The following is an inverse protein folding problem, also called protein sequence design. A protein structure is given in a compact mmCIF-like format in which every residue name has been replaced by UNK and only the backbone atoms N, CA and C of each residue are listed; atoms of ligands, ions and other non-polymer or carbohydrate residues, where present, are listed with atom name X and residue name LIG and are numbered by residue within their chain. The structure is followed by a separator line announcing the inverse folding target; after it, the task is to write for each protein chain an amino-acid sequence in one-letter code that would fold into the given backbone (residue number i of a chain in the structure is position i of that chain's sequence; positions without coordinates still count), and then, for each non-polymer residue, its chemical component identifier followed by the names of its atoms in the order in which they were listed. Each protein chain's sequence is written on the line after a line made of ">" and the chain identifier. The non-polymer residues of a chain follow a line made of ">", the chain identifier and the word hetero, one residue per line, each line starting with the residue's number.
data_IF_216851004507
#
_entry.id   IF_216851004507
#
_cell.length_a   1.000
_cell.length_b   1.000
_cell.length_c   1.000
_cell.angle_alpha   90.00
_cell.angle_beta   90.00
_cell.angle_gamma   90.00
#
_symmetry.space_group_name_H-M   'P 1'
#
loop_
_entity.id
_entity.type
_entity.pdbx_description
1 polymer ?
#
# COMPACT_ATOMS: atom_id res chain seq x y z
N UNK A 1 -0.83 -26.21 -20.80
CA UNK A 1 -1.59 -25.24 -19.74
C UNK A 1 -2.59 -24.68 -21.48
N UNK A 2 -3.51 -24.63 -21.03
CA UNK A 2 -4.43 -23.59 -22.10
C UNK A 2 -4.09 -22.07 -22.16
N UNK A 3 -3.33 -21.36 -23.03
CA UNK A 3 -2.32 -20.38 -22.87
C UNK A 3 -4.06 -19.17 -23.08
N UNK A 4 -3.50 -17.86 -22.38
CA UNK A 4 -4.40 -16.36 -22.95
C UNK A 4 -6.07 -16.73 -21.76
N UNK A 5 -5.69 -17.30 -20.41
CA UNK A 5 -6.29 -16.58 -19.46
C UNK A 5 -6.26 -15.60 -18.62
N UNK A 6 -8.00 -15.17 -18.29
CA UNK A 6 -7.98 -13.30 -17.50
C UNK A 6 -8.71 -13.79 -16.14
N UNK A 7 -8.43 -13.52 -15.49
CA UNK A 7 -9.10 -13.85 -13.85
C UNK A 7 -9.15 -12.57 -13.44
N UNK A 8 -10.82 -12.15 -13.40
CA UNK A 8 -10.91 -11.30 -12.52
C UNK A 8 -11.68 -11.38 -10.47
N UNK A 9 -10.14 -11.65 -10.08
CA UNK A 9 -10.00 -11.52 -8.66
C UNK A 9 -8.89 -11.41 -8.11
N UNK A 10 -9.17 -11.45 -6.98
CA UNK A 10 -7.74 -10.85 -5.85
C UNK A 10 -6.83 -11.51 -5.87
N UNK A 11 -5.31 -10.70 -5.98
CA UNK A 11 -3.94 -11.32 -6.18
C UNK A 11 -3.84 -11.51 -4.82
N UNK A 12 -4.42 -11.73 -3.81
CA UNK A 12 -4.28 -12.09 -2.47
C UNK A 12 -4.26 -13.43 -2.43
N UNK A 13 -5.21 -14.25 -3.41
CA UNK A 13 -4.98 -15.76 -3.14
C UNK A 13 -5.31 -16.37 -4.82
N UNK A 14 -4.19 -16.06 -5.08
CA UNK A 14 -4.55 -17.70 -6.96
C UNK A 14 -5.17 -18.75 -7.00
N UNK A 15 -6.19 -18.84 -6.38
CA UNK A 15 -6.63 -20.69 -6.14
C UNK A 15 -6.86 -21.33 -7.15
N UNK A 16 -6.80 -20.22 -8.84
CA UNK A 16 -6.75 -21.21 -9.85
C UNK A 16 -5.34 -21.41 -10.24
N UNK A 17 -4.49 -21.24 -9.72
CA UNK A 17 -2.96 -21.60 -10.05
C UNK A 17 -2.52 -22.65 -9.14
N UNK A 18 -2.05 -23.79 -9.91
CA UNK A 18 -1.22 -24.73 -8.98
C UNK A 18 -0.42 -24.33 -8.49
N UNK A 19 0.51 -24.92 -7.14
CA UNK A 19 1.60 -24.61 -6.39
C UNK A 19 2.90 -24.92 -7.95
N UNK A 20 3.57 -24.05 -8.13
CA UNK A 20 4.98 -24.24 -8.58
C UNK A 20 4.63 -24.21 -10.59
N UNK A 21 3.24 -23.34 -10.70
CA UNK A 21 2.92 -23.80 -11.84
C UNK A 21 3.25 -22.54 -13.06
N UNK A 22 3.99 -21.45 -12.82
CA UNK A 22 4.20 -20.12 -12.98
C UNK A 22 6.05 -20.18 -13.46
N UNK A 23 6.36 -19.92 -14.42
CA UNK A 23 7.25 -19.89 -14.76
C UNK A 23 8.07 -18.43 -14.53
N UNK A 24 7.48 -17.53 -14.98
CA UNK A 24 7.79 -15.69 -15.13
C UNK A 24 5.82 -15.02 -14.27
N UNK A 25 6.62 -14.24 -13.07
CA UNK A 25 5.33 -13.17 -12.92
C UNK A 25 5.93 -11.89 -13.10
N UNK A 26 5.51 -10.98 -13.97
CA UNK A 26 6.00 -9.63 -13.71
C UNK A 26 4.70 -8.92 -13.66
N UNK A 27 5.08 -7.63 -12.82
CA UNK A 27 3.41 -7.07 -12.12
C UNK A 27 4.34 -5.44 -11.91
N UNK A 28 3.43 -4.72 -11.82
CA UNK A 28 3.86 -3.05 -11.46
C UNK A 28 2.42 -2.82 -10.35
N UNK A 29 2.44 -3.25 -9.63
CA UNK A 29 1.32 -3.32 -8.32
C UNK A 29 0.83 -2.10 -8.10
N UNK A 30 -0.21 -1.50 -7.11
CA UNK A 30 -0.77 -0.33 -7.33
C UNK A 30 0.14 0.87 -6.28
N UNK A 31 1.38 1.24 -6.73
CA UNK A 31 2.17 2.16 -5.49
C UNK A 31 1.50 3.08 -4.27
N UNK A 32 2.40 2.70 -3.33
CA UNK A 32 1.72 3.23 -2.20
C UNK A 32 1.34 4.93 -2.15
N UNK A 33 0.30 5.12 -1.89
CA UNK A 33 -0.29 6.96 -1.87
C UNK A 33 -0.25 7.75 -2.95
N UNK A 34 -0.48 6.49 -4.58
CA UNK A 34 -0.20 7.25 -5.50
C UNK A 34 -1.76 7.80 -6.23
N UNK A 35 -2.01 6.71 -6.71
CA UNK A 35 -3.99 6.17 -7.75
C UNK A 35 -4.63 5.51 -6.61
N UNK A 36 -5.98 6.19 -6.62
CA UNK A 36 -7.36 5.66 -6.24
C UNK A 36 -7.69 5.02 -7.36
N UNK A 37 -8.41 3.79 -6.94
CA UNK A 37 -8.49 2.93 -8.64
C UNK A 37 -10.33 2.85 -8.37
N UNK A 38 -10.39 3.05 -7.31
CA UNK A 38 -11.94 3.32 -7.27
C UNK A 38 -12.97 1.96 -6.02
N UNK A 39 -13.40 2.11 -5.89
CA UNK A 39 -14.32 1.26 -4.16
C UNK A 39 -14.26 -0.04 -4.75
N UNK A 40 -14.68 -0.16 -6.16
CA UNK A 40 -14.28 -2.10 -6.34
C UNK A 40 -13.33 -2.90 -6.19
N UNK A 41 -12.12 -2.11 -5.98
CA UNK A 41 -10.82 -2.87 -5.92
C UNK A 41 -10.61 -3.22 -4.35
N UNK A 42 -11.70 -2.38 -3.22
CA UNK A 42 -11.36 -2.55 -1.77
C UNK A 42 -12.10 -3.77 -1.21
N UNK A 43 -10.48 -4.20 -0.68
CA UNK A 43 -10.87 -5.79 -0.42
C UNK A 43 -10.77 -5.57 1.19
N UNK A 44 -10.52 -6.98 1.76
CA UNK A 44 -10.17 -6.98 3.58
C UNK A 44 -8.75 -7.35 3.16
N UNK A 45 -7.91 -6.94 4.14
CA UNK A 45 -6.39 -7.18 4.34
C UNK A 45 -5.83 -8.07 5.70
N UNK A 46 -5.21 -8.85 5.81
CA UNK A 46 -4.82 -9.43 6.85
C UNK A 46 -5.52 -9.55 8.26
N UNK A 47 -5.17 -9.66 9.21
CA UNK A 47 -6.15 -10.05 10.14
C UNK A 47 -6.49 -11.58 10.14
N UNK A 48 -7.65 -12.11 11.27
CA UNK A 48 -8.26 -13.46 11.36
C UNK A 48 -8.73 -13.90 10.02
N UNK A 49 -8.75 -14.97 9.78
CA UNK A 49 -9.90 -15.52 8.32
C UNK A 49 -10.75 -16.04 9.01
N UNK A 50 -10.84 -16.14 10.51
CA UNK A 50 -12.47 -17.14 10.94
C UNK A 50 -12.97 -15.96 11.82
N UNK A 51 -12.66 -14.36 11.53
CA UNK A 51 -13.23 -13.23 12.14
C UNK A 51 -14.26 -13.07 11.58
N UNK A 52 -15.67 -12.88 11.80
CA UNK A 52 -16.53 -12.09 11.88
C UNK A 52 -16.26 -10.65 11.87
N UNK A 53 -15.85 -10.40 10.38
CA UNK A 53 -15.31 -8.77 10.62
C UNK A 53 -16.20 -7.68 11.07
N UNK A 54 -16.15 -6.87 11.80
CA UNK A 54 -17.08 -6.24 12.85
C UNK A 54 -15.50 -4.20 11.92
N UNK A 55 -16.58 -3.49 10.96
CA UNK A 55 -15.66 -2.49 10.80
C UNK A 55 -16.78 -1.21 10.99
N UNK A 56 -16.33 -0.31 11.82
CA UNK A 56 -16.61 0.38 12.31
C UNK A 56 -15.63 1.55 11.54
N UNK A 57 -16.30 3.15 11.04
CA UNK A 57 -15.35 3.81 10.77
C UNK A 57 -14.63 4.54 11.60
N UNK A 58 -13.12 3.97 11.75
CA UNK A 58 -12.49 4.91 12.00
C UNK A 58 -11.55 5.84 11.81
N UNK A 59 -11.60 6.98 12.22
CA UNK A 59 -10.32 8.23 12.09
C UNK A 59 -9.62 8.13 13.13
N UNK A 60 -8.07 7.97 12.95
CA UNK A 60 -7.18 8.72 14.26
C UNK A 60 -7.01 9.49 13.99
N UNK A 61 -7.00 10.76 15.39
CA UNK A 61 -6.79 11.60 15.45
C UNK A 61 -5.35 12.20 15.01
N UNK A 62 -4.96 13.09 13.77
CA UNK A 62 -3.59 13.40 13.77
C UNK A 62 -3.26 14.32 15.38
N UNK A 63 -2.76 14.61 15.86
CA UNK A 63 -2.42 14.90 17.17
C UNK A 63 -1.31 14.14 17.70
N UNK A 64 0.17 14.26 17.51
CA UNK A 64 1.30 14.34 18.21
C UNK A 64 1.15 15.65 19.36
N UNK A 65 0.84 15.26 20.24
CA UNK A 65 0.73 16.16 21.38
C UNK A 65 1.87 15.67 22.66
N UNK A 66 2.77 16.08 23.29
CA UNK A 66 3.39 15.24 24.34
C UNK A 66 2.09 15.44 25.51
N UNK A 67 2.37 13.82 25.78
CA UNK A 67 1.41 13.60 26.77
C UNK A 67 1.81 14.88 28.44
N UNK A 68 0.63 15.05 28.56
CA UNK A 68 1.16 15.57 30.08
C UNK A 68 0.48 14.60 31.37
N UNK A 69 1.07 14.08 31.86
CA UNK A 69 0.98 13.27 32.95
C UNK A 69 -0.06 13.47 33.63
N UNK A 70 -0.93 14.86 34.01
CA UNK A 70 -1.82 15.36 35.30
C UNK A 70 -2.83 15.64 34.48
N UNK A 71 -3.20 15.00 33.55
CA UNK A 71 -4.25 14.62 32.33
C UNK A 71 -4.84 13.25 31.97
N UNK A 72 -5.14 12.47 32.70
CA UNK A 72 -5.86 11.28 32.77
C UNK A 72 -6.81 11.34 32.43
N UNK A 73 -7.55 11.64 30.98
CA UNK A 73 -8.46 11.79 30.19
C UNK A 73 -9.20 10.25 30.06
N UNK A 74 -9.89 10.04 30.66
CA UNK A 74 -11.23 9.10 30.93
C UNK A 74 -12.23 10.00 30.78
N UNK A 75 -12.60 9.08 29.60
CA UNK A 75 -13.45 8.91 28.90
C UNK A 75 -13.29 9.95 27.20
N UNK A 76 -13.13 9.05 26.35
CA UNK A 76 -13.80 9.28 25.15
C UNK A 76 -15.12 8.99 25.24
N UNK A 77 -15.87 10.09 25.38
CA UNK A 77 -17.51 9.80 24.69
C UNK A 77 -17.66 9.32 23.34
N UNK A 78 -19.10 8.59 23.35
CA UNK A 78 -19.44 8.04 22.05
C UNK A 78 -19.72 9.40 20.61
N UNK A 79 -19.58 10.80 21.07
CA UNK A 79 -19.94 11.54 20.18
C UNK A 79 -18.89 12.33 19.40
N UNK A 80 -17.50 12.10 20.43
CA UNK A 80 -16.05 12.09 20.20
C UNK A 80 -15.08 11.06 19.04
N UNK A 81 -16.08 10.27 18.58
CA UNK A 81 -16.02 9.40 17.46
C UNK A 81 -16.48 9.44 16.25
N UNK A 82 -15.96 10.63 15.38
CA UNK A 82 -16.82 10.56 14.37
C UNK A 82 -17.28 9.68 13.47
N UNK A 83 -18.17 9.04 13.31
CA UNK A 83 -19.04 8.53 12.15
C UNK A 83 -18.89 9.27 11.04
N UNK A 84 -17.83 8.60 10.02
CA UNK A 84 -18.25 9.01 8.62
C UNK A 84 -18.82 8.02 8.18
N UNK A 85 -19.71 7.39 8.10
CA UNK A 85 -20.90 7.03 7.26
C UNK A 85 -20.09 6.94 5.88
N UNK A 86 -19.89 6.34 4.90
CA UNK A 86 -19.32 5.76 3.63
C UNK A 86 -17.80 5.95 4.03
N UNK A 87 -16.83 5.46 5.05
CA UNK A 87 -15.65 5.31 4.84
C UNK A 87 -14.71 4.81 3.90
N UNK A 88 -13.70 5.45 3.45
CA UNK A 88 -12.99 4.64 1.93
C UNK A 88 -12.43 3.49 2.87
N UNK A 89 -11.85 3.47 3.97
CA UNK A 89 -11.23 2.39 4.62
C UNK A 89 -11.35 2.21 5.90
N UNK A 90 -11.20 0.60 6.82
CA UNK A 90 -11.54 1.24 7.85
C UNK A 90 -10.88 -0.42 8.43
N UNK A 91 -10.71 -0.27 10.07
CA UNK A 91 -9.88 -1.36 10.44
C UNK A 91 -11.21 -2.37 11.28
N UNK A 92 -10.90 -3.90 11.42
CA UNK A 92 -11.96 -4.36 11.78
C UNK A 92 -11.66 -4.05 13.46
N UNK A 93 -12.48 -3.98 14.77
CA UNK A 93 -12.32 -3.88 15.77
C UNK A 93 -11.89 -5.13 16.33
N UNK A 94 -12.30 -6.92 15.97
CA UNK A 94 -11.73 -8.08 16.29
C UNK A 94 -10.39 -8.22 16.32
N UNK A 95 -10.30 -8.01 15.44
CA UNK A 95 -9.25 -8.72 14.38
C UNK A 95 -7.84 -7.84 14.05
N UNK A 96 -7.75 -6.50 13.88
CA UNK A 96 -7.15 -5.24 13.45
C UNK A 96 -6.90 -5.81 11.64
N UNK A 97 -8.00 -6.63 10.96
CA UNK A 97 -7.76 -6.74 9.25
C UNK A 97 -8.01 -5.31 9.23
N UNK A 98 -7.57 -4.94 7.67
CA UNK A 98 -7.97 -3.29 7.30
C UNK A 98 -8.98 -4.02 5.88
N UNK A 99 -9.83 -3.10 5.80
CA UNK A 99 -10.87 -2.71 4.93
C UNK A 99 -10.13 -1.78 4.10
N UNK A 100 -9.63 -2.07 2.75
CA UNK A 100 -9.36 -0.39 1.66
C UNK A 100 -8.86 -0.92 0.44
N UNK A 101 -7.97 -0.41 -0.46
CA UNK A 101 -7.55 -0.62 -1.25
C UNK A 101 -6.09 -0.27 -1.31
N UNK A 102 -5.48 -1.49 -1.95
CA UNK A 102 -3.90 -1.75 -2.21
C UNK A 102 -3.64 -0.83 -2.36
N UNK A 103 -2.31 0.17 -1.66
CA UNK A 103 -1.62 1.13 -2.08
C UNK A 103 -2.13 2.58 -1.49
N UNK A 104 -3.55 2.09 -1.19
CA UNK A 104 -4.26 3.15 -0.13
C UNK A 104 -4.48 3.09 1.01
N UNK A 105 -3.30 2.30 1.77
CA UNK A 105 -2.80 2.16 3.50
C UNK A 105 -2.32 3.66 4.18
N UNK A 106 -2.57 3.43 5.39
CA UNK A 106 -2.91 4.50 6.30
C UNK A 106 -1.17 4.65 6.67
N UNK A 107 -0.60 3.54 6.46
CA UNK A 107 0.93 3.58 6.70
C UNK A 107 2.05 2.55 5.74
N UNK A 108 3.13 3.08 5.11
CA UNK A 108 3.77 2.68 4.59
C UNK A 108 4.21 0.98 4.91
N UNK A 109 4.58 0.65 6.12
CA UNK A 109 4.80 -0.47 7.22
C UNK A 109 3.35 -1.17 6.74
N UNK A 110 2.27 -0.92 6.68
CA UNK A 110 0.98 -1.76 6.36
C UNK A 110 0.56 -2.05 4.76
N UNK A 111 0.65 -1.17 3.98
CA UNK A 111 1.41 -1.66 2.47
C UNK A 111 2.20 -2.68 2.27
N UNK A 112 3.78 -2.28 3.13
CA UNK A 112 4.68 -3.75 3.20
C UNK A 112 4.31 -4.81 3.19
N UNK A 113 3.36 -5.01 4.36
CA UNK A 113 2.12 -5.91 5.03
C UNK A 113 1.51 -6.59 3.92
N UNK A 114 0.55 -6.00 3.30
CA UNK A 114 -0.08 -6.38 2.12
C UNK A 114 0.88 -6.93 1.22
N UNK A 115 1.76 -6.19 0.59
CA UNK A 115 2.50 -6.24 -0.44
C UNK A 115 3.22 -8.00 -0.21
N UNK A 116 3.62 -8.10 1.39
CA UNK A 116 3.94 -9.58 1.13
C UNK A 116 2.89 -10.49 0.97
N UNK A 117 1.82 -10.29 1.52
CA UNK A 117 0.64 -11.57 1.06
C UNK A 117 0.51 -11.46 -0.61
N UNK A 118 0.91 -11.04 -1.25
CA UNK A 118 0.35 -11.05 -2.50
C UNK A 118 1.74 -11.77 -2.58
N UNK A 119 2.98 -10.76 -2.61
CA UNK A 119 4.10 -11.76 -2.76
C UNK A 119 4.80 -13.07 -2.29
N UNK A 120 3.96 -13.38 -1.39
CA UNK A 120 4.13 -14.74 -0.67
C UNK A 120 3.30 -15.71 -1.81
N UNK A 121 2.05 -15.56 -2.14
CA UNK A 121 1.25 -16.05 -2.98
C UNK A 121 1.77 -16.35 -4.75
N UNK A 122 2.63 -14.89 -5.51
CA UNK A 122 2.95 -15.49 -6.22
C UNK A 122 4.44 -16.09 -6.16
N UNK A 123 5.35 -16.17 -4.82
CA UNK A 123 6.08 -17.32 -4.46
C UNK A 123 5.56 -19.14 -4.23
N UNK A 124 4.11 -18.82 -4.08
CA UNK A 124 3.59 -20.31 -3.80
C UNK A 124 3.10 -21.01 -5.46
N UNK A 125 2.82 -20.04 -6.48
CA UNK A 125 2.36 -20.41 -7.97
C UNK A 125 3.76 -20.67 -8.54
N UNK A 126 4.84 -19.99 -8.56
CA UNK A 126 5.87 -19.87 -9.16
C UNK A 126 6.85 -21.39 -8.95
N UNK A 127 7.48 -21.70 -9.83
CA UNK A 127 8.39 -22.84 -10.01
C UNK A 127 9.78 -22.48 -9.51
N UNK A 128 10.07 -23.55 -8.77
CA UNK A 128 11.69 -23.16 -8.20
C UNK A 128 12.83 -22.92 -8.80
N UNK A 129 12.47 -22.32 -10.09
CA UNK A 129 12.96 -21.67 -10.81
C UNK A 129 12.83 -20.62 -11.41
N UNK A 130 11.53 -20.23 -11.20
CA UNK A 130 10.51 -18.76 -11.55
C UNK A 130 11.11 -17.90 -10.98
N UNK A 131 10.80 -16.29 -11.48
CA UNK A 131 11.45 -15.05 -11.43
C UNK A 131 10.24 -14.21 -11.45
N UNK A 132 10.34 -13.53 -10.09
CA UNK A 132 9.64 -12.16 -10.44
C UNK A 132 10.09 -11.18 -10.95
N UNK A 133 9.29 -10.40 -12.03
CA UNK A 133 9.79 -9.00 -12.26
C UNK A 133 8.77 -8.35 -11.47
N UNK A 134 9.48 -7.06 -10.65
CA UNK A 134 8.41 -5.99 -10.08
C UNK A 134 8.94 -4.36 -10.15
N UNK A 135 7.99 -4.05 -11.28
CA UNK A 135 8.43 -2.37 -11.59
C UNK A 135 7.51 -1.95 -10.38
N UNK A 136 8.50 -0.56 -9.88
CA UNK A 136 8.08 0.04 -8.72
C UNK A 136 8.49 1.61 -8.91
N UNK A 137 7.03 2.45 -8.60
CA UNK A 137 8.02 3.90 -8.34
C UNK A 137 7.65 3.95 -6.69
N UNK A 138 8.68 5.20 -6.63
CA UNK A 138 8.21 5.59 -5.39
C UNK A 138 7.50 6.81 -4.88
N UNK A 139 7.17 7.26 -4.12
CA UNK A 139 6.49 8.48 -3.55
C UNK A 139 7.58 8.69 -2.25
N UNK A 140 6.74 10.27 -2.21
CA UNK A 140 7.62 11.71 -1.25
C UNK A 140 6.75 11.30 -0.14
N UNK A 141 7.06 11.28 1.02
CA UNK A 141 6.43 12.03 2.25
C UNK A 141 6.05 13.61 1.78
N UNK A 142 4.66 14.15 1.86
CA UNK A 142 4.16 14.92 1.46
C UNK A 142 2.57 14.93 3.06
N UNK A 143 2.98 16.63 3.04
CA UNK A 143 1.45 16.34 3.83
C UNK A 143 0.46 17.08 2.95
N UNK A 144 -0.72 16.42 2.95
CA UNK A 144 -1.97 16.89 2.15
C UNK A 144 -2.31 17.61 1.44
N UNK A 145 -2.20 18.16 0.10
CA UNK A 145 -2.94 19.01 -0.80
C UNK A 145 -3.41 19.25 -0.74
N UNK A 146 -4.74 20.25 -0.32
CA UNK A 146 -6.27 20.58 -0.16
C UNK A 146 -6.53 21.33 0.87
N UNK A 147 -7.86 22.42 0.93
CA UNK A 147 -8.12 22.84 2.23
C UNK A 147 -8.13 22.44 3.39
N UNK A 148 -7.53 22.64 4.53
CA UNK A 148 -8.16 22.01 6.06
C UNK A 148 -9.14 22.04 5.74
N UNK A 149 -10.29 21.26 5.92
CA UNK A 149 -11.66 20.86 6.10
C UNK A 149 -11.36 22.03 7.40
N UNK A 150 -11.37 22.90 7.41
CA UNK A 150 -12.03 23.68 8.90
C UNK A 150 -13.62 23.28 9.28
N UNK A 151 -13.10 22.33 10.35
CA UNK A 151 -14.53 22.01 11.35
C UNK A 151 -14.25 23.42 12.02
N UNK A 152 -14.67 24.50 11.32
CA UNK A 152 -15.33 24.93 12.56
C UNK A 152 -16.54 25.02 12.31
N UNK A 153 -17.26 24.74 13.41
CA UNK A 153 -18.38 25.04 13.80
C UNK A 153 -18.97 26.29 13.85
N UNK A 154 -19.15 26.83 12.97
CA UNK A 154 -20.37 28.03 13.03
C UNK A 154 -22.17 26.91 13.14
N UNK A 155 -21.57 27.63 14.59
CA UNK A 155 -23.52 27.22 15.39
C UNK A 155 -24.19 27.49 13.73
N UNK A 156 -25.09 26.38 13.29
CA UNK A 156 -26.08 26.43 12.69
C UNK A 156 -25.97 26.06 10.99
N UNK A 157 -25.22 26.01 10.34
CA UNK A 157 -25.19 25.29 9.48
C UNK A 157 -25.00 24.11 9.26
N UNK A 158 -25.31 23.19 8.41
CA UNK A 158 -25.46 21.69 7.80
C UNK A 158 -24.29 21.53 6.62
N UNK A 159 -23.05 21.21 7.37
CA UNK A 159 -21.78 20.78 6.41
C UNK A 159 -22.23 19.51 4.96
N UNK A 160 -23.27 21.01 4.02
CA UNK A 160 -23.57 20.18 3.01
C UNK A 160 -22.76 20.04 1.51
N UNK A 161 -22.49 18.63 1.08
CA UNK A 161 -21.86 18.37 -0.15
C UNK A 161 -20.86 18.35 -1.10
N UNK A 162 -19.39 18.22 -0.09
CA UNK A 162 -18.09 17.72 -0.35
C UNK A 162 -17.16 16.54 0.33
N UNK A 163 -18.16 15.62 1.48
CA UNK A 163 -17.25 14.98 2.46
C UNK A 163 -17.00 13.43 1.25
N UNK A 164 -18.08 13.51 -0.13
CA UNK A 164 -17.75 12.09 -0.67
C UNK A 164 -16.72 12.74 -1.56
N UNK A 165 -16.07 13.75 -1.80
CA UNK A 165 -15.13 14.15 -2.74
C UNK A 165 -13.94 14.25 -2.49
N UNK A 166 -13.83 14.21 -0.90
CA UNK A 166 -12.42 14.08 -0.22
C UNK A 166 -11.68 12.85 -0.63
N UNK A 167 -10.53 12.71 -1.14
CA UNK A 167 -9.57 12.12 -1.52
C UNK A 167 -8.91 12.20 0.21
N UNK A 168 -8.92 10.99 0.58
CA UNK A 168 -8.27 10.21 1.55
C UNK A 168 -7.00 10.33 1.73
N UNK A 169 -6.07 11.27 1.34
CA UNK A 169 -4.83 11.65 1.58
C UNK A 169 -4.11 12.19 2.86
N UNK A 170 -3.57 10.38 3.14
CA UNK A 170 -3.08 10.36 4.90
C UNK A 170 -2.03 11.55 5.05
N UNK A 171 -1.48 11.99 6.09
CA UNK A 171 -0.21 12.82 6.20
C UNK A 171 1.21 12.01 6.40
N UNK A 172 1.64 12.22 5.40
CA UNK A 172 2.60 10.72 5.50
C UNK A 172 3.79 11.45 6.46
N UNK A 173 3.65 12.65 6.65
CA UNK A 173 4.46 13.33 7.88
C UNK A 173 4.48 13.04 9.26
N UNK A 174 3.35 12.65 9.65
CA UNK A 174 3.10 11.61 11.09
C UNK A 174 3.23 10.56 10.95
N UNK A 175 4.40 9.95 10.20
CA UNK A 175 5.17 8.98 10.36
C UNK A 175 6.50 8.98 10.61
N UNK A 176 6.83 10.42 11.12
CA UNK A 176 8.14 10.51 11.68
C UNK A 176 9.19 11.15 10.71
N UNK A 177 8.44 10.94 9.12
CA UNK A 177 9.49 11.05 8.14
C UNK A 177 9.06 12.58 7.87
N UNK A 178 10.42 13.16 7.27
CA UNK A 178 10.29 14.35 7.04
C UNK A 178 9.89 14.85 5.92
N UNK A 179 9.00 15.98 5.62
CA UNK A 179 8.47 16.00 4.44
C UNK A 179 9.35 16.26 3.47
N UNK A 180 8.51 16.19 2.11
CA UNK A 180 9.29 16.11 1.07
C UNK A 180 10.84 15.23 0.75
N UNK A 181 10.82 14.03 1.86
CA UNK A 181 11.42 13.56 1.49
C UNK A 181 11.30 12.14 0.69
N UNK A 182 11.99 11.70 -0.29
CA UNK A 182 11.65 10.04 -1.24
C UNK A 182 12.08 9.84 -0.04
N UNK A 183 10.79 8.39 0.10
CA UNK A 183 9.92 7.42 0.98
C UNK A 183 11.08 6.12 0.83
N UNK A 184 11.40 5.81 -0.19
CA UNK A 184 12.61 4.26 -0.55
C UNK A 184 11.50 3.42 -0.43
N UNK A 185 10.70 3.61 -1.19
CA UNK A 185 9.50 2.43 -0.79
C UNK A 185 9.53 1.40 -1.53
N UNK A 186 10.13 1.49 -3.06
CA UNK A 186 10.66 0.17 -3.86
C UNK A 186 11.56 -0.60 -3.28
N UNK A 187 12.51 0.19 -2.47
CA UNK A 187 13.50 -0.09 -1.56
C UNK A 187 13.02 -0.95 -0.63
N UNK A 188 12.64 -0.48 0.35
CA UNK A 188 11.94 -1.03 1.60
C UNK A 188 11.27 -2.61 1.64
N UNK A 189 10.52 -2.52 0.26
CA UNK A 189 9.61 -3.48 -0.16
C UNK A 189 10.13 -4.86 -0.53
N UNK A 190 11.82 -4.47 -1.60
CA UNK A 190 12.66 -6.00 -1.79
C UNK A 190 13.12 -6.20 -0.57
N UNK A 191 14.11 -5.25 0.60
CA UNK A 191 14.45 -5.36 1.70
C UNK A 191 13.32 -6.65 2.17
N UNK A 192 12.31 -6.09 2.86
CA UNK A 192 11.33 -6.92 3.46
C UNK A 192 11.02 -8.13 2.80
N UNK A 193 10.82 -8.53 1.42
CA UNK A 193 10.70 -9.92 0.40
C UNK A 193 12.15 -10.77 0.73
N UNK A 194 13.07 -10.00 0.65
CA UNK A 194 14.53 -10.14 1.02
C UNK A 194 14.59 -11.14 2.43
N UNK A 195 14.61 -10.40 3.35
CA UNK A 195 14.82 -10.72 5.13
C UNK A 195 13.48 -11.21 5.52
N UNK A 196 12.19 -11.15 5.04
CA UNK A 196 11.00 -11.78 6.12
C UNK A 196 10.22 -13.31 4.94
N UNK A 197 10.86 -13.22 3.92
CA UNK A 197 10.31 -14.06 3.02
C UNK A 197 11.19 -14.79 2.35
N UNK A 198 12.69 -14.83 2.72
CA UNK A 198 13.39 -15.22 1.62
C UNK A 198 13.63 -15.21 0.34
N UNK A 199 13.51 -14.51 0.01
CA UNK A 199 13.92 -13.66 -1.68
C UNK A 199 15.12 -14.06 -2.27
N UNK A 200 15.36 -13.85 -3.33
CA UNK A 200 16.91 -13.80 -3.69
C UNK A 200 16.65 -11.89 -4.84
N UNK A 201 17.22 -11.10 -4.65
CA UNK A 201 17.42 -9.95 -5.23
C UNK A 201 18.49 -10.00 -6.00
N UNK A 202 18.45 -10.07 -7.47
CA UNK A 202 18.78 -10.53 -8.45
C UNK A 202 20.20 -9.22 -8.85
N UNK A 203 18.75 -8.45 -9.55
CA UNK A 203 18.65 -7.32 -10.20
C UNK A 203 18.08 -6.18 -9.88
N UNK A 204 18.21 -5.18 -9.50
CA UNK A 204 17.90 -3.63 -9.31
C UNK A 204 18.05 -3.11 -11.11
N UNK A 205 16.92 -3.15 -11.82
CA UNK A 205 16.86 -2.39 -12.98
C UNK A 205 16.53 -0.97 -13.21
N UNK A 206 17.09 -0.72 -13.99
CA UNK A 206 16.32 1.25 -14.17
C UNK A 206 15.83 1.19 -15.14
N UNK A 207 13.98 1.56 -15.20
CA UNK A 207 13.29 1.53 -16.04
C UNK A 207 13.00 3.29 -16.49
N UNK A 208 14.22 3.78 -17.74
CA UNK A 208 14.37 5.33 -17.84
C UNK A 208 13.02 5.32 -18.69
N UNK A 209 12.61 6.58 -18.45
CA UNK A 209 10.99 7.20 -19.11
C UNK A 209 11.99 8.25 -19.81
N UNK A 210 12.27 8.30 -21.14
CA UNK A 210 12.51 9.47 -22.28
C UNK A 210 11.43 10.79 -22.01
N UNK A 211 10.55 9.63 -21.95
CA UNK A 211 9.50 11.39 -22.51
C UNK A 211 9.04 11.58 -20.76
N UNK A 212 9.39 11.06 -19.45
CA UNK A 212 8.03 11.37 -18.52
C UNK A 212 8.13 13.06 -18.19
N UNK A 213 7.16 13.15 -17.67
CA UNK A 213 6.50 14.28 -16.99
C UNK A 213 7.13 15.21 -16.52
N UNK A 214 7.03 16.58 -17.08
CA UNK A 214 8.27 17.27 -16.11
C UNK A 214 7.63 17.58 -14.71
N UNK A 215 8.53 17.43 -13.85
CA UNK A 215 7.65 18.16 -12.05
C UNK A 215 8.11 19.95 -12.16
N UNK A 216 7.01 20.24 -12.05
CA UNK A 216 6.98 21.84 -11.11
C UNK A 216 7.48 22.07 -9.74
N UNK A 217 7.81 21.10 -9.06
CA UNK A 217 8.56 21.42 -7.91
C UNK A 217 10.13 21.64 -7.91
N UNK A 218 10.39 22.68 -7.32
CA UNK A 218 11.60 23.27 -7.55
C UNK A 218 13.38 22.88 -6.53
N UNK A 219 12.24 21.96 -5.51
CA UNK A 219 13.49 21.12 -4.77
C UNK A 219 13.83 20.04 -4.86
N UNK A 220 13.69 19.20 -5.88
CA UNK A 220 13.72 17.85 -6.37
C UNK A 220 14.05 18.07 -8.02
N UNK A 221 15.05 16.61 -8.24
CA UNK A 221 14.67 16.72 -9.34
C UNK A 221 13.33 15.81 -10.00
N UNK A 222 12.86 16.13 -11.53
CA UNK A 222 12.05 15.17 -11.96
C UNK A 222 12.25 13.84 -11.82
N UNK A 223 10.57 12.93 -11.76
CA UNK A 223 10.96 11.72 -11.31
C UNK A 223 10.65 11.21 -12.51
N UNK A 224 11.88 10.75 -13.68
CA UNK A 224 12.33 9.99 -14.83
C UNK A 224 12.51 8.40 -15.04
N UNK A 225 12.43 8.01 -14.00
CA UNK A 225 12.63 6.42 -14.03
C UNK A 225 11.80 5.69 -12.86
N UNK A 226 11.87 4.33 -12.96
CA UNK A 226 11.38 3.25 -11.87
C UNK A 226 11.91 1.71 -11.80
N UNK A 227 12.11 1.33 -10.96
CA UNK A 227 13.00 0.39 -10.56
C UNK A 227 11.84 -0.69 -10.86
N UNK A 228 13.07 -1.36 -11.66
CA UNK A 228 12.54 -2.57 -12.42
C UNK A 228 13.41 -4.25 -11.55
N UNK A 229 12.92 -4.38 -10.27
CA UNK A 229 13.90 -5.16 -9.49
C UNK A 229 13.45 -7.06 -10.27
N UNK A 230 14.58 -7.87 -10.31
CA UNK A 230 14.29 -8.98 -10.79
C UNK A 230 14.72 -10.07 -9.20
N UNK A 231 14.03 -10.78 -8.78
CA UNK A 231 13.39 -11.61 -7.25
C UNK A 231 13.48 -13.01 -8.07
N UNK A 232 14.00 -13.94 -7.36
CA UNK A 232 13.96 -14.89 -7.48
C UNK A 232 13.74 -16.18 -6.29
N UNK A 233 13.42 -17.30 -6.58
CA UNK A 233 13.28 -18.14 -5.33
C UNK A 233 14.31 -18.83 -4.71
N UNK A 234 15.39 -19.46 -5.50
CA UNK A 234 16.75 -19.80 -5.02
C UNK A 234 17.35 -19.40 -5.66
N UNK A 235 18.88 -20.12 -4.37
CA UNK A 235 20.47 -19.37 -5.10
C UNK A 235 20.55 -20.36 -6.22
N UNK A 236 20.40 -21.47 -6.02
CA UNK A 236 21.08 -22.40 -7.28
C UNK A 236 20.70 -22.04 -8.50
N UNK A 237 21.35 -22.11 -10.04
CA UNK A 237 21.19 -21.95 -11.26
C UNK A 237 20.65 -22.25 -11.81
N UNK A 238 19.34 -23.02 -11.62
CA UNK A 238 18.46 -23.98 -12.30
C UNK A 238 17.40 -22.86 -13.08
N UNK A 239 17.56 -21.41 -12.87
CA UNK A 239 16.81 -21.01 -13.96
C UNK A 239 17.39 -20.35 -15.24
N UNK A 240 17.05 -19.74 -16.22
CA UNK A 240 16.79 -19.53 -17.55
C UNK A 240 18.18 -18.99 -18.07
N UNK A 241 19.08 -18.22 -17.59
CA UNK A 241 20.46 -17.62 -17.67
C UNK A 241 21.56 -18.57 -17.53
N UNK A 242 21.31 -20.15 -18.26
CA UNK A 242 22.60 -20.80 -18.07
C UNK A 242 23.31 -20.94 -19.51
N UNK A 243 23.17 -19.96 -20.66
CA UNK A 243 23.90 -19.94 -21.66
C UNK A 243 24.91 -19.29 -21.78
N UNK A 244 26.04 -19.61 -21.84
CA UNK A 244 27.52 -18.99 -21.69
C UNK A 244 27.79 -18.16 -22.72
#
# INVERSE_FOLDING_TARGET
>A
MKVDKVYTKSSQQMTELPDGSIDIVMTSPPYWGLRDYGEDVREIWGGDKDCEHEFENYVRPAGGGHANPDKAQVGTTKKDVQRVFGAKAAFCQKCGAWYGALGLEPTFQLYLEHMMIVCAEIKRVLKKTGSLWLNMGDTYACKPAGNKVNYRWQHGHKPEKNLDKARVRYDKTNLGIQAKCLMGIPWRLVLCLVDEQGWVLRNAGIWNKPNSMPSSTKDRLSNSYEFLFHLVKNTKPQYYWNEK
#
